data_IF_318039931524
#
_entry.id   IF_318039931524
#
_cell.length_a   1.000
_cell.length_b   1.000
_cell.length_c   1.000
_cell.angle_alpha   90.00
_cell.angle_beta   90.00
_cell.angle_gamma   90.00
#
_symmetry.space_group_name_H-M   'P 1'
#
loop_
_entity.id
_entity.type
_entity.pdbx_description
1 polymer ?
#
# COMPACT_ATOMS: atom_id res chain seq x y z
N UNK A 1 12.24 -14.70 28.74
CA UNK A 1 12.95 -15.23 27.33
C UNK A 1 12.54 -16.34 26.78
N UNK A 2 11.63 -16.84 25.85
CA UNK A 2 11.42 -18.22 25.12
C UNK A 2 13.15 -18.97 24.82
N UNK A 3 13.39 -19.76 25.37
CA UNK A 3 15.14 -20.75 25.48
C UNK A 3 14.82 -21.49 24.58
N UNK A 4 14.63 -20.73 23.11
CA UNK A 4 15.15 -21.24 21.67
C UNK A 4 16.43 -21.70 21.66
N UNK A 5 16.63 -22.92 21.28
CA UNK A 5 18.02 -23.07 20.22
C UNK A 5 18.53 -22.58 19.70
N UNK A 6 19.43 -21.93 19.65
CA UNK A 6 20.12 -21.01 18.61
C UNK A 6 20.01 -21.67 17.02
N UNK A 7 19.50 -22.64 16.83
CA UNK A 7 19.02 -22.89 15.84
C UNK A 7 18.04 -22.40 14.86
N UNK A 8 16.89 -22.69 15.92
CA UNK A 8 15.33 -22.32 15.79
C UNK A 8 15.37 -20.93 16.02
N UNK A 9 16.14 -20.22 17.23
CA UNK A 9 16.34 -18.69 16.93
C UNK A 9 16.64 -18.34 15.55
N UNK A 10 17.43 -18.96 14.69
CA UNK A 10 18.15 -18.02 13.41
C UNK A 10 16.91 -18.58 12.37
N UNK A 11 16.56 -19.48 12.56
CA UNK A 11 15.20 -19.36 10.98
C UNK A 11 14.04 -18.94 11.43
N UNK A 12 13.85 -18.06 12.90
CA UNK A 12 13.02 -17.69 12.94
C UNK A 12 13.37 -16.20 12.05
N UNK A 13 14.55 -15.55 12.16
CA UNK A 13 15.23 -14.31 11.60
C UNK A 13 15.34 -14.58 9.96
N UNK A 14 15.56 -15.77 9.61
CA UNK A 14 15.97 -16.03 8.20
C UNK A 14 14.08 -16.26 7.71
N UNK A 15 13.00 -16.32 8.48
CA UNK A 15 11.92 -16.67 8.45
C UNK A 15 10.91 -14.88 8.04
N UNK A 16 11.42 -14.37 9.04
CA UNK A 16 10.91 -12.83 8.83
C UNK A 16 11.96 -12.24 8.08
N UNK A 17 12.71 -12.10 7.62
CA UNK A 17 13.56 -11.44 6.56
C UNK A 17 12.76 -11.99 4.93
N UNK A 18 12.96 -13.60 4.91
CA UNK A 18 11.96 -14.04 3.73
C UNK A 18 10.62 -13.21 3.36
N UNK A 19 10.16 -13.61 4.70
CA UNK A 19 8.67 -12.99 4.01
C UNK A 19 8.70 -11.49 4.31
N UNK A 20 9.68 -10.32 4.38
CA UNK A 20 9.63 -8.83 4.16
C UNK A 20 10.23 -9.00 2.49
N UNK A 21 10.89 -9.99 2.05
CA UNK A 21 11.46 -9.78 0.33
C UNK A 21 9.83 -10.29 -0.67
N UNK A 22 9.75 -11.01 0.20
CA UNK A 22 8.32 -11.89 -0.76
C UNK A 22 6.97 -11.14 -0.60
N UNK A 23 6.61 -10.26 0.62
CA UNK A 23 5.88 -9.30 0.53
C UNK A 23 6.34 -7.90 -0.38
N UNK A 24 7.41 -7.66 -0.37
CA UNK A 24 7.91 -6.70 -1.78
C UNK A 24 7.87 -6.92 -2.59
N UNK A 25 8.40 -8.55 -3.15
CA UNK A 25 8.06 -8.86 -4.21
C UNK A 25 6.70 -8.71 -4.93
N UNK A 26 5.68 -9.32 -4.18
CA UNK A 26 4.43 -9.09 -4.13
C UNK A 26 3.82 -7.32 -4.90
N UNK A 27 4.48 -6.88 -3.98
CA UNK A 27 3.99 -5.00 -4.00
C UNK A 27 4.78 -4.86 -5.30
N UNK A 28 5.70 -5.12 -5.17
CA UNK A 28 6.34 -4.85 -7.47
C UNK A 28 5.66 -5.15 -8.18
N UNK A 29 5.49 -6.38 -7.82
CA UNK A 29 4.16 -6.94 -9.26
C UNK A 29 3.24 -6.71 -9.29
N UNK A 30 2.31 -6.52 -8.22
CA UNK A 30 0.84 -5.99 -8.27
C UNK A 30 1.11 -4.16 -8.56
N UNK A 31 1.78 -3.56 -7.76
CA UNK A 31 1.84 -2.17 -7.47
C UNK A 31 2.87 -1.12 -9.09
N UNK A 32 4.27 -1.90 -8.68
CA UNK A 32 5.14 -1.43 -9.81
C UNK A 32 5.30 -1.68 -11.18
N UNK A 33 4.22 -3.20 -11.75
CA UNK A 33 4.37 -3.09 -12.81
C UNK A 33 5.16 -4.26 -13.25
N UNK A 34 6.08 -4.84 -11.67
CA UNK A 34 6.42 -6.15 -12.01
C UNK A 34 7.98 -5.50 -12.63
N UNK A 35 8.50 -6.37 -14.08
CA UNK A 35 9.40 -6.40 -14.90
C UNK A 35 9.26 -5.28 -16.16
N UNK A 36 8.21 -4.78 -16.39
CA UNK A 36 7.82 -3.67 -17.00
C UNK A 36 7.98 -2.27 -16.82
N UNK A 37 9.15 -2.03 -17.91
CA UNK A 37 9.89 -0.65 -17.84
C UNK A 37 9.37 0.00 -18.90
N UNK A 38 8.58 1.17 -18.97
CA UNK A 38 8.40 2.24 -20.22
C UNK A 38 9.92 2.79 -20.80
N UNK A 39 10.21 2.01 -21.55
CA UNK A 39 11.26 2.85 -22.19
C UNK A 39 12.16 1.81 -22.88
N UNK A 40 12.16 0.04 -22.35
CA UNK A 40 13.26 -0.88 -22.24
C UNK A 40 13.26 -1.19 -23.76
N UNK A 41 11.69 -1.47 -24.35
CA UNK A 41 11.60 -1.90 -25.94
C UNK A 41 12.26 -1.10 -27.07
N UNK A 42 13.04 -0.03 -26.51
CA UNK A 42 13.59 1.15 -27.59
C UNK A 42 14.94 0.79 -27.18
N UNK A 43 15.12 0.12 -26.46
CA UNK A 43 17.32 0.16 -25.82
C UNK A 43 17.51 -1.39 -26.41
N UNK A 44 16.56 -2.20 -26.56
CA UNK A 44 16.90 -3.75 -26.47
C UNK A 44 15.80 -4.06 -27.20
N UNK A 45 16.23 -5.12 -28.47
CA UNK A 45 15.19 -5.62 -29.25
C UNK A 45 14.13 -6.58 -28.67
N UNK A 46 12.99 -6.57 -28.47
CA UNK A 46 11.77 -7.32 -27.84
C UNK A 46 12.23 -8.34 -28.07
N UNK A 47 12.71 -9.74 -26.94
CA UNK A 47 13.38 -11.13 -26.91
C UNK A 47 14.74 -11.25 -26.75
N UNK A 48 15.59 -10.11 -27.04
CA UNK A 48 17.00 -10.59 -26.94
C UNK A 48 17.14 -10.95 -25.38
N UNK A 49 18.15 -12.03 -25.72
CA UNK A 49 18.96 -11.87 -24.08
C UNK A 49 19.10 -11.05 -23.02
N UNK A 50 19.70 -9.39 -23.65
CA UNK A 50 19.90 -8.42 -23.27
C UNK A 50 18.63 -8.07 -22.47
N UNK A 51 17.77 -7.96 -23.21
CA UNK A 51 15.98 -7.35 -22.68
C UNK A 51 15.81 -8.40 -21.78
N UNK A 52 15.79 -9.51 -21.60
CA UNK A 52 15.78 -10.17 -20.24
C UNK A 52 15.91 -10.01 -19.20
N UNK A 53 17.27 -9.91 -19.26
CA UNK A 53 18.47 -9.85 -18.09
C UNK A 53 18.27 -8.37 -17.28
N UNK A 54 17.83 -7.59 -18.36
CA UNK A 54 17.57 -5.92 -18.03
C UNK A 54 16.11 -5.98 -17.30
N UNK A 55 15.16 -6.71 -18.04
CA UNK A 55 13.97 -7.00 -17.28
C UNK A 55 14.14 -7.88 -15.33
N UNK A 56 15.08 -8.57 -15.54
CA UNK A 56 15.63 -9.10 -14.30
C UNK A 56 15.78 -7.93 -13.45
N UNK A 57 17.22 -7.19 -14.05
CA UNK A 57 17.80 -6.11 -13.03
C UNK A 57 16.92 -5.29 -12.44
N UNK A 58 15.79 -4.93 -13.98
CA UNK A 58 14.93 -3.99 -12.99
C UNK A 58 13.62 -4.38 -11.81
N UNK A 59 13.51 -5.47 -11.94
CA UNK A 59 12.22 -5.96 -11.21
C UNK A 59 13.17 -6.14 -9.64
N UNK A 60 14.71 -6.87 -9.74
CA UNK A 60 15.65 -6.79 -8.63
C UNK A 60 15.68 -5.32 -8.19
N UNK A 61 16.38 -4.25 -9.11
CA UNK A 61 16.09 -2.91 -8.41
C UNK A 61 14.82 -2.51 -7.57
N UNK A 62 14.05 -2.69 -8.10
CA UNK A 62 12.66 -1.72 -7.68
C UNK A 62 11.99 -2.75 -6.37
N UNK A 63 12.30 -3.60 -6.49
CA UNK A 63 12.18 -5.25 -4.82
C UNK A 63 13.39 -4.47 -3.73
N UNK A 64 14.81 -4.13 -4.09
CA UNK A 64 15.44 -3.78 -3.52
C UNK A 64 15.23 -2.32 -2.99
N UNK A 65 14.60 -1.69 -4.05
CA UNK A 65 14.44 -0.69 -3.71
C UNK A 65 12.76 0.06 -2.36
N UNK A 66 12.11 -1.26 -2.83
CA UNK A 66 11.08 -1.57 -1.51
C UNK A 66 11.64 -1.59 -0.30
N UNK A 67 12.85 -2.82 -0.78
CA UNK A 67 13.18 -3.56 0.57
C UNK A 67 13.63 -2.29 1.69
N UNK A 68 14.47 -1.31 0.79
CA UNK A 68 15.49 -0.20 1.72
C UNK A 68 14.23 0.60 2.39
N UNK A 69 12.90 0.88 1.44
CA UNK A 69 11.67 1.89 2.21
C UNK A 69 11.23 0.76 3.56
N UNK A 70 11.48 -0.82 2.92
CA UNK A 70 11.12 -1.49 4.54
C UNK A 70 11.82 -0.87 5.51
N UNK A 71 13.29 -1.30 5.50
CA UNK A 71 13.79 -1.12 6.93
C UNK A 71 13.79 0.78 7.25
N UNK A 72 13.76 1.57 6.44
CA UNK A 72 14.27 2.50 7.10
C UNK A 72 12.92 3.51 7.49
N UNK A 73 11.91 2.52 7.31
CA UNK A 73 10.57 2.27 7.97
C UNK A 73 10.60 1.74 9.26
N UNK A 74 11.54 0.83 9.53
CA UNK A 74 11.27 0.31 10.84
C UNK A 74 12.68 0.93 11.69
N UNK A 75 13.35 1.51 11.41
CA UNK A 75 14.09 2.58 12.24
C UNK A 75 13.34 3.86 12.23
N UNK A 76 12.38 4.68 11.60
CA UNK A 76 11.79 5.91 11.89
C UNK A 76 10.39 5.37 12.51
N UNK A 77 9.71 4.35 12.66
CA UNK A 77 8.61 4.40 13.17
C UNK A 77 8.65 4.12 14.88
N UNK A 78 7.89 5.01 15.16
CA UNK A 78 7.80 4.89 16.97
C UNK A 78 6.42 3.77 17.19
N UNK A 79 6.93 2.83 18.42
CA UNK A 79 6.69 1.36 18.62
C UNK A 79 4.87 1.73 18.71
N UNK A 80 3.78 1.16 17.63
CA UNK A 80 2.45 0.85 18.18
C UNK A 80 2.25 0.39 19.11
N UNK A 81 1.25 0.54 19.97
CA UNK A 81 0.61 -0.39 20.56
C UNK A 81 -0.91 -1.23 19.73
N UNK A 82 -0.86 -2.42 20.39
CA UNK A 82 -1.94 -3.88 19.61
C UNK A 82 -3.71 -3.14 19.04
N UNK A 83 -3.81 -2.34 20.36
CA UNK A 83 -4.94 -1.60 20.21
C UNK A 83 -5.13 -0.85 19.02
N UNK A 84 -4.16 -0.13 18.68
CA UNK A 84 -3.79 1.07 17.79
C UNK A 84 -3.67 0.49 16.50
N UNK A 85 -3.12 -0.76 16.51
CA UNK A 85 -3.14 -1.60 15.02
C UNK A 85 -4.02 -2.12 14.58
N UNK A 86 -5.00 -2.52 15.73
CA UNK A 86 -6.36 -3.07 15.41
C UNK A 86 -7.21 -2.22 14.98
N UNK A 87 -7.22 -0.50 15.93
CA UNK A 87 -8.33 0.02 15.57
C UNK A 87 -7.94 0.64 14.16
N UNK A 88 -6.64 0.82 13.63
CA UNK A 88 -6.44 1.21 12.29
C UNK A 88 -7.34 0.59 11.14
N UNK A 89 -6.93 -0.81 11.48
CA UNK A 89 -6.98 -1.48 10.27
C UNK A 89 -8.50 -2.23 10.17
N UNK A 90 -9.17 -2.31 11.27
CA UNK A 90 -10.69 -2.08 11.17
C UNK A 90 -11.53 -1.19 10.80
N UNK A 91 -11.22 0.03 11.59
CA UNK A 91 -12.48 1.27 11.18
C UNK A 91 -11.66 2.34 10.22
N UNK A 92 -10.74 1.73 9.77
CA UNK A 92 -9.65 2.96 8.41
C UNK A 92 -9.58 2.24 7.19
N UNK A 93 -9.25 1.16 7.41
CA UNK A 93 -7.93 0.47 6.16
C UNK A 93 -9.28 -0.50 5.06
N UNK A 94 -10.22 -1.38 6.39
CA UNK A 94 -11.05 -2.13 5.40
C UNK A 94 -12.29 -1.26 4.74
N UNK A 95 -12.65 -0.08 5.39
CA UNK A 95 -13.75 0.80 5.07
C UNK A 95 -13.17 1.61 3.78
N UNK A 96 -12.01 1.71 3.72
CA UNK A 96 -11.13 2.63 2.48
C UNK A 96 -10.62 1.80 1.63
N UNK A 97 -10.28 0.91 1.70
CA UNK A 97 -10.31 -0.50 0.59
C UNK A 97 -11.60 -0.75 -0.75
N UNK A 98 -13.06 -0.73 0.44
CA UNK A 98 -14.36 -0.98 -0.07
C UNK A 98 -14.58 0.32 -0.82
N UNK A 99 -14.33 1.36 -0.07
CA UNK A 99 -14.13 2.64 -0.79
C UNK A 99 -13.93 2.90 -2.33
N UNK A 100 -12.46 2.61 -2.07
CA UNK A 100 -11.72 2.93 -3.46
C UNK A 100 -11.86 1.61 -4.49
N UNK A 101 -12.59 0.24 -4.17
CA UNK A 101 -13.01 -1.04 -5.17
C UNK A 101 -14.62 -0.17 -5.87
N UNK A 102 -15.40 0.57 -4.93
CA UNK A 102 -16.39 0.94 -5.64
C UNK A 102 -16.40 1.68 -6.30
N UNK A 103 -15.55 3.14 -5.85
CA UNK A 103 -14.88 4.03 -6.67
C UNK A 103 -14.40 3.83 -7.90
N UNK A 104 -13.40 2.93 -8.18
CA UNK A 104 -12.67 2.41 -9.24
C UNK A 104 -13.82 1.81 -10.11
N UNK A 105 -14.45 0.69 -9.48
CA UNK A 105 -15.66 0.15 -10.47
C UNK A 105 -16.75 1.17 -11.14
N UNK A 106 -16.78 2.41 -10.42
CA UNK A 106 -18.27 3.72 -10.68
C UNK A 106 -17.58 3.72 -11.89
N UNK A 107 -16.15 4.61 -11.84
CA UNK A 107 -14.99 5.07 -12.87
C UNK A 107 -14.68 4.39 -14.40
N UNK A 108 -14.87 3.13 -13.84
CA UNK A 108 -14.76 2.09 -15.07
C UNK A 108 -15.97 1.86 -15.97
N UNK A 109 -16.78 2.07 -15.93
CA UNK A 109 -18.50 2.88 -16.42
C UNK A 109 -18.13 3.53 -17.07
N UNK A 110 -18.49 4.72 -15.88
CA UNK A 110 -18.18 5.82 -16.85
C UNK A 110 -17.36 6.24 -17.77
N UNK A 111 -16.32 5.58 -17.64
CA UNK A 111 -15.15 6.03 -18.71
C UNK A 111 -15.65 5.16 -20.30
N UNK A 112 -16.17 3.84 -20.13
CA UNK A 112 -16.50 2.89 -21.46
C UNK A 112 -17.47 3.91 -21.89
N UNK A 113 -18.96 4.76 -21.58
CA UNK A 113 -20.01 5.52 -21.89
C UNK A 113 -19.45 6.80 -22.49
N UNK A 114 -17.99 7.08 -21.93
CA UNK A 114 -17.71 8.47 -22.71
C UNK A 114 -16.35 8.00 -23.93
N UNK A 115 -16.63 6.90 -24.25
CA UNK A 115 -15.45 6.20 -25.48
C UNK A 115 -14.09 5.90 -25.02
N UNK A 116 -13.68 6.03 -23.81
CA UNK A 116 -12.09 5.95 -23.77
C UNK A 116 -11.32 4.78 -23.68
N UNK A 117 -12.89 3.92 -23.25
CA UNK A 117 -11.93 2.57 -23.50
C UNK A 117 -12.90 1.89 -24.45
N UNK A 118 -12.33 1.65 -25.71
CA UNK A 118 -12.37 1.11 -27.24
C UNK A 118 -12.22 -0.25 -27.20
N UNK A 119 -13.55 -1.06 -27.33
CA UNK A 119 -13.01 -2.74 -27.70
C UNK A 119 -12.89 -3.05 -29.03
N UNK A 120 -11.61 -3.28 -29.19
CA UNK A 120 -11.71 -3.85 -31.03
C UNK A 120 -10.88 -4.84 -30.65
N UNK A 121 -11.38 -5.63 -31.74
CA UNK A 121 -11.38 -7.27 -31.75
C UNK A 121 -11.04 -8.14 -30.48
N UNK A 122 -12.19 -8.38 -29.83
CA UNK A 122 -12.13 -8.70 -27.89
C UNK A 122 -10.97 -8.48 -27.20
N UNK A 123 -9.82 -7.16 -27.42
CA UNK A 123 -9.08 -6.89 -26.70
C UNK A 123 -9.39 -5.38 -26.50
N UNK A 124 -9.25 -5.00 -25.01
CA UNK A 124 -9.65 -3.64 -24.60
C UNK A 124 -8.91 -2.79 -24.83
N UNK A 125 -8.83 -2.00 -25.80
CA UNK A 125 -8.02 -1.13 -25.99
C UNK A 125 -8.24 0.30 -25.28
N UNK A 126 -6.89 0.81 -24.43
CA UNK A 126 -7.15 1.57 -23.87
C UNK A 126 -6.35 2.70 -24.86
N UNK A 127 -7.24 3.91 -25.02
CA UNK A 127 -6.55 5.42 -26.07
C UNK A 127 -5.97 5.76 -24.87
N UNK A 128 -4.72 6.39 -25.31
CA UNK A 128 -4.39 7.21 -24.76
C UNK A 128 -4.60 8.17 -23.94
N UNK A 129 -5.54 8.75 -24.37
CA UNK A 129 -6.54 9.55 -22.90
C UNK A 129 -7.10 8.57 -22.14
N UNK A 130 -7.24 7.44 -22.33
CA UNK A 130 -8.22 6.52 -21.39
C UNK A 130 -7.19 6.40 -20.59
N UNK A 131 -5.71 6.10 -20.50
CA UNK A 131 -4.62 5.81 -19.76
C UNK A 131 -4.10 6.89 -19.21
N UNK A 132 -4.13 8.24 -19.49
CA UNK A 132 -4.20 9.45 -18.93
C UNK A 132 -5.54 9.81 -17.78
N UNK A 133 -6.73 9.57 -18.38
CA UNK A 133 -7.81 9.53 -17.56
C UNK A 133 -8.28 8.15 -16.38
N UNK A 134 -7.48 7.20 -16.14
CA UNK A 134 -7.54 6.45 -15.48
C UNK A 134 -6.07 6.49 -14.21
N UNK A 135 -4.96 6.82 -14.81
CA UNK A 135 -4.19 7.45 -13.99
C UNK A 135 -4.75 8.73 -13.53
N UNK A 136 -5.06 9.46 -13.86
CA UNK A 136 -6.07 10.90 -13.14
C UNK A 136 -6.57 10.40 -12.47
N UNK A 137 -7.76 9.24 -12.59
CA UNK A 137 -8.72 8.83 -11.18
C UNK A 137 -8.10 8.51 -10.45
N UNK A 138 -7.04 7.25 -10.88
CA UNK A 138 -6.29 7.02 -9.80
C UNK A 138 -5.59 7.87 -8.98
N UNK A 139 -4.98 8.89 -9.10
CA UNK A 139 -4.31 9.93 -8.44
C UNK A 139 -5.52 10.68 -8.02
N UNK A 140 -6.53 11.69 -8.43
CA UNK A 140 -7.36 12.05 -8.17
C UNK A 140 -8.61 11.38 -6.84
N UNK A 141 -8.66 10.38 -7.00
CA UNK A 141 -9.49 9.57 -6.21
C UNK A 141 -8.86 8.95 -4.49
N UNK A 142 -7.49 8.20 -5.02
CA UNK A 142 -6.93 7.51 -3.98
C UNK A 142 -6.53 8.25 -3.38
N UNK A 143 -5.47 9.45 -3.84
CA UNK A 143 -4.78 9.96 -2.94
C UNK A 143 -5.28 11.47 -2.26
N UNK A 144 -6.81 11.41 -2.51
CA UNK A 144 -7.62 12.65 -1.57
C UNK A 144 -8.37 11.58 -0.88
N UNK A 145 -9.06 10.63 -1.28
CA UNK A 145 -9.58 9.67 -0.05
C UNK A 145 -8.48 9.36 0.97
N UNK A 146 -7.19 8.91 0.87
CA UNK A 146 -6.42 8.96 1.64
C UNK A 146 -6.30 9.73 2.55
N UNK A 147 -6.08 11.01 1.93
CA UNK A 147 -5.65 12.16 2.64
C UNK A 147 -6.69 12.53 3.76
N UNK A 148 -8.21 12.53 3.11
CA UNK A 148 -9.18 12.68 3.89
C UNK A 148 -9.39 11.58 5.09
N UNK A 149 -9.14 10.51 4.71
CA UNK A 149 -8.74 9.48 5.83
C UNK A 149 -7.64 9.79 6.98
N UNK A 150 -6.39 9.78 6.19
CA UNK A 150 -5.89 10.16 7.38
C UNK A 150 -5.95 11.90 8.01
N UNK A 151 -6.51 12.62 7.20
CA UNK A 151 -6.81 13.86 8.30
C UNK A 151 -7.98 13.41 9.25
N UNK A 152 -8.86 12.73 9.10
CA UNK A 152 -9.77 12.51 10.16
C UNK A 152 -9.09 11.44 11.14
N UNK A 153 -7.68 10.37 10.53
CA UNK A 153 -7.44 9.74 11.77
C UNK A 153 -6.59 11.11 12.74
N UNK A 154 -6.12 11.98 11.95
CA UNK A 154 -4.90 12.59 13.03
C UNK A 154 -5.78 13.84 13.81
N UNK A 155 -7.24 14.32 13.76
CA UNK A 155 -8.19 14.90 14.43
C UNK A 155 -8.57 13.78 15.54
N UNK A 156 -9.34 12.64 15.28
CA UNK A 156 -9.87 11.67 15.89
C UNK A 156 -8.50 10.99 17.18
N UNK A 157 -7.47 11.15 16.74
CA UNK A 157 -6.27 10.44 17.65
C UNK A 157 -5.92 11.66 18.51
N UNK A 158 -5.58 12.95 18.48
CA UNK A 158 -5.39 13.89 19.71
C UNK A 158 -6.30 13.77 20.42
N UNK A 159 -7.88 13.61 20.17
CA UNK A 159 -8.71 13.40 21.75
C UNK A 159 -8.47 12.58 22.71
N UNK A 160 -8.02 10.88 22.08
CA UNK A 160 -7.61 10.17 22.56
C UNK A 160 -6.59 10.80 24.15
N UNK A 161 -5.46 10.74 23.81
CA UNK A 161 -4.51 11.67 24.81
C UNK A 161 -4.82 12.53 25.59
N UNK A 162 -6.03 13.38 25.34
CA UNK A 162 -6.69 14.43 26.07
C UNK A 162 -7.46 13.27 27.08
N UNK A 163 -8.39 12.18 27.12
CA UNK A 163 -9.08 11.77 27.79
C UNK A 163 -8.32 11.03 28.73
N UNK A 164 -6.99 10.21 28.41
CA UNK A 164 -6.43 9.36 29.59
C UNK A 164 -5.89 10.26 30.62
N UNK A 165 -5.75 11.88 29.85
CA UNK A 165 -5.14 12.91 31.21
C UNK A 165 -6.30 13.45 31.84
N UNK A 166 -7.33 13.01 31.39
CA UNK A 166 -8.72 13.80 32.72
C UNK A 166 -8.50 12.54 33.84
N UNK A 167 -7.75 13.50 35.33
CA UNK A 167 -8.28 12.73 36.69
C UNK A 167 -9.79 12.61 36.47
N UNK A 168 -9.79 11.43 36.58
CA UNK A 168 -11.55 10.91 37.18
C UNK A 168 -12.13 11.92 38.01
N UNK A 169 -13.72 12.24 37.68
CA UNK A 169 -14.00 13.05 38.65
C UNK A 169 -13.89 12.18 40.01
N UNK A 170 -13.17 13.33 40.39
CA UNK A 170 -13.54 12.17 42.37
C UNK A 170 -15.09 12.53 42.57
N UNK A 171 -16.15 11.74 42.25
CA UNK A 171 -17.02 11.08 43.49
C UNK A 171 -16.87 12.34 44.84
N UNK A 172 -17.06 13.18 45.03
CA UNK A 172 -17.45 13.30 46.36
C UNK A 172 -18.55 13.15 46.97
N UNK A 173 -19.05 11.94 46.91
CA UNK A 173 -20.32 11.79 48.07
C UNK A 173 -19.68 10.96 49.22
N UNK A 174 -19.08 11.92 50.14
CA UNK A 174 -18.52 11.95 51.38
C UNK A 174 -19.48 12.72 52.46
N UNK A 175 -20.50 12.58 53.02
CA UNK A 175 -21.43 13.52 53.49
C UNK A 175 -22.89 13.97 53.09
N UNK A 176 -24.32 13.63 52.82
CA UNK A 176 -24.59 12.79 54.86
C UNK A 176 -25.49 11.75 54.73
#
# INVERSE_FOLDING_TARGET
HTEYSGFRFSLFFIAEYANMLIVSAIAVTVFLGGWYLPGLSYLFTPGSTLFVLASIGVFGLKTLALLYLFFWLRWSLPRYRYDQLMELSWKWMIPAALANIMLTATFLVLGQELGLIVSQNNMLEISTLGYVFLISTAFIVTVPLTWIMLGQINKNSRDFNLREVQPLPMNRTINK
#
